data_IF_907174685105
#
_entry.id   IF_907174685105
#
_cell.length_a   1.000
_cell.length_b   1.000
_cell.length_c   1.000
_cell.angle_alpha   90.00
_cell.angle_beta   90.00
_cell.angle_gamma   90.00
#
_symmetry.space_group_name_H-M   'P 1'
#
loop_
_entity.id
_entity.type
_entity.pdbx_description
1 polymer ?
#
# COMPACT_ATOMS: atom_id res chain seq x y z
N UNK A 1 22.53 -2.31 -12.12
CA UNK A 1 21.76 -2.61 -13.50
C UNK A 1 20.69 -2.07 -13.63
N UNK A 2 20.34 -0.96 -14.39
CA UNK A 2 18.78 -0.41 -14.63
C UNK A 2 17.46 -1.49 -14.69
N UNK A 3 16.62 -1.13 -13.88
CA UNK A 3 15.40 -1.99 -13.70
C UNK A 3 15.19 -1.98 -15.11
N UNK A 4 14.82 -1.37 -15.70
CA UNK A 4 14.68 -1.69 -17.42
C UNK A 4 15.13 -2.43 -18.45
N UNK A 5 16.73 -2.62 -17.90
CA UNK A 5 17.07 -3.70 -18.66
C UNK A 5 17.02 -4.67 -18.73
N UNK A 6 16.06 -5.21 -17.00
CA UNK A 6 15.67 -6.51 -17.11
C UNK A 6 14.83 -7.02 -17.51
N UNK A 7 13.64 -6.19 -18.29
CA UNK A 7 13.13 -6.27 -18.86
C UNK A 7 12.75 -6.77 -20.45
N UNK A 8 13.91 -6.35 -21.17
CA UNK A 8 14.62 -6.32 -22.49
C UNK A 8 14.94 -7.55 -22.62
N UNK A 9 15.31 -8.73 -21.57
CA UNK A 9 15.66 -9.92 -21.62
C UNK A 9 14.21 -11.31 -21.89
N UNK A 10 13.28 -10.17 -22.03
CA UNK A 10 11.90 -11.04 -21.92
C UNK A 10 11.80 -11.22 -23.24
N UNK A 11 11.28 -12.24 -24.14
CA UNK A 11 10.82 -12.28 -25.39
C UNK A 11 9.43 -11.22 -25.20
N UNK A 12 9.45 -10.33 -26.59
CA UNK A 12 8.17 -9.53 -26.89
C UNK A 12 7.04 -9.19 -26.10
N UNK A 13 6.06 -10.41 -25.29
CA UNK A 13 4.90 -9.75 -24.94
C UNK A 13 4.45 -9.72 -23.49
N UNK A 14 5.96 -9.75 -22.67
CA UNK A 14 5.58 -9.87 -21.18
C UNK A 14 5.59 -8.45 -20.64
N UNK A 15 6.79 -8.08 -21.00
CA UNK A 15 7.05 -6.63 -20.52
C UNK A 15 6.48 -5.50 -20.68
N UNK A 16 5.78 -5.25 -21.94
CA UNK A 16 4.64 -4.62 -22.16
C UNK A 16 3.21 -4.68 -21.45
N UNK A 17 2.60 -5.44 -20.43
CA UNK A 17 1.14 -6.14 -20.16
C UNK A 17 1.19 -4.90 -19.09
N UNK A 18 2.45 -4.29 -18.30
CA UNK A 18 1.94 -3.15 -17.29
C UNK A 18 2.91 -1.85 -17.61
N UNK A 19 2.52 -1.51 -19.16
CA UNK A 19 2.72 0.32 -19.41
C UNK A 19 1.40 0.88 -19.44
N UNK A 20 0.26 -0.01 -20.21
CA UNK A 20 -1.25 0.74 -19.55
C UNK A 20 -1.39 1.35 -18.46
N UNK A 21 -1.14 0.38 -17.30
CA UNK A 21 -1.39 0.14 -15.93
C UNK A 21 -0.62 1.38 -15.03
N UNK A 22 0.51 1.73 -15.83
CA UNK A 22 0.76 3.49 -15.35
C UNK A 22 -0.14 4.49 -16.06
N UNK A 23 -0.66 4.39 -16.74
CA UNK A 23 -1.53 5.87 -17.63
C UNK A 23 -2.97 5.59 -18.14
N UNK A 24 -3.51 4.39 -17.61
CA UNK A 24 -4.81 4.26 -17.89
C UNK A 24 -5.83 5.25 -16.70
N UNK A 25 -6.59 6.47 -17.50
CA UNK A 25 -7.77 6.64 -17.00
C UNK A 25 -8.91 6.51 -18.16
N UNK A 26 -9.58 5.24 -17.84
CA UNK A 26 -11.24 4.88 -18.43
C UNK A 26 -11.17 4.45 -19.50
N UNK A 27 -11.94 3.02 -19.26
CA UNK A 27 -12.92 2.48 -20.23
C UNK A 27 -13.21 1.26 -19.55
N UNK A 28 -14.83 0.81 -19.04
CA UNK A 28 -15.48 -0.55 -18.69
C UNK A 28 -15.48 -0.74 -19.59
N UNK A 29 -15.59 -2.40 -19.32
CA UNK A 29 -16.17 -3.88 -19.90
C UNK A 29 -16.37 -4.40 -19.03
N UNK A 30 -17.28 -5.48 -18.60
CA UNK A 30 -17.87 -6.54 -17.38
C UNK A 30 -17.36 -7.81 -18.40
N UNK A 31 -16.81 -8.19 -17.15
CA UNK A 31 -16.67 -9.81 -17.35
C UNK A 31 -16.86 -10.55 -16.18
N UNK A 32 -17.32 -11.84 -16.07
CA UNK A 32 -18.17 -12.21 -14.66
C UNK A 32 -17.25 -11.98 -13.73
N UNK A 33 -17.09 -12.36 -12.88
CA UNK A 33 -17.07 -12.96 -11.12
C UNK A 33 -16.84 -13.56 -10.93
N UNK A 34 -16.08 -14.35 -10.08
CA UNK A 34 -15.55 -15.89 -9.69
C UNK A 34 -16.16 -15.57 -8.09
N UNK A 35 -17.07 -16.64 -7.13
CA UNK A 35 -17.58 -16.34 -6.26
C UNK A 35 -16.47 -15.91 -5.27
N UNK A 36 -15.71 -15.08 -4.36
CA UNK A 36 -14.92 -14.93 -3.46
C UNK A 36 -15.26 -15.66 -2.39
N UNK A 37 -14.33 -16.34 -1.67
CA UNK A 37 -14.82 -17.08 -0.55
C UNK A 37 -15.46 -16.32 0.59
N UNK A 38 -16.45 -16.74 1.56
CA UNK A 38 -17.35 -16.00 2.01
C UNK A 38 -16.85 -15.96 3.84
N UNK A 39 -15.38 -15.77 3.78
CA UNK A 39 -15.08 -15.33 5.10
C UNK A 39 -13.39 -14.84 4.67
N UNK A 40 -12.80 -13.93 5.61
CA UNK A 40 -11.92 -13.35 5.73
C UNK A 40 -10.79 -14.25 5.46
N UNK A 41 -9.49 -14.32 4.66
CA UNK A 41 -8.75 -15.55 4.42
C UNK A 41 -7.36 -14.67 4.33
N UNK A 42 -6.15 -15.37 5.08
CA UNK A 42 -4.85 -15.08 5.09
C UNK A 42 -4.14 -14.95 3.54
N UNK A 43 -3.36 -14.16 2.97
CA UNK A 43 -3.36 -14.19 1.42
C UNK A 43 -2.00 -15.51 1.72
N UNK A 44 -1.82 -16.12 0.75
CA UNK A 44 -0.56 -17.19 0.71
C UNK A 44 1.04 -16.21 0.71
N UNK A 45 1.80 -16.82 1.64
CA UNK A 45 3.06 -16.04 1.90
C UNK A 45 3.84 -16.90 1.04
N UNK A 46 4.87 -15.88 0.17
CA UNK A 46 5.69 -15.92 -0.78
C UNK A 46 7.23 -15.35 -0.54
N UNK A 47 8.34 -15.88 -0.83
CA UNK A 47 9.67 -15.39 -0.92
C UNK A 47 10.12 -15.01 -1.95
N UNK A 48 10.63 -14.00 -2.18
CA UNK A 48 11.08 -13.32 -3.30
C UNK A 48 12.72 -13.33 -2.69
N UNK A 49 13.72 -13.89 -3.26
CA UNK A 49 14.99 -13.47 -3.30
C UNK A 49 15.88 -12.77 -4.23
N UNK A 50 16.46 -11.52 -3.30
CA UNK A 50 16.96 -10.33 -4.15
C UNK A 50 18.41 -10.74 -4.57
N UNK A 51 18.76 -12.00 -4.17
CA UNK A 51 20.40 -12.19 -4.55
C UNK A 51 19.97 -13.23 -5.96
N UNK A 52 18.74 -13.16 -6.37
CA UNK A 52 18.31 -13.75 -8.01
C UNK A 52 18.84 -12.73 -8.74
N UNK A 53 18.55 -12.60 -10.00
CA UNK A 53 18.72 -12.09 -11.22
C UNK A 53 17.30 -11.38 -11.29
N UNK A 54 16.73 -10.47 -11.33
CA UNK A 54 15.54 -9.86 -11.05
C UNK A 54 14.36 -10.22 -12.41
N UNK A 55 15.05 -11.08 -13.41
CA UNK A 55 14.11 -12.23 -14.26
C UNK A 55 13.85 -13.37 -13.80
N UNK A 56 14.68 -13.92 -12.52
CA UNK A 56 14.01 -14.88 -12.14
C UNK A 56 13.61 -14.92 -10.72
N UNK A 57 13.43 -13.91 -10.15
CA UNK A 57 13.09 -13.90 -9.03
C UNK A 57 11.39 -13.87 -8.56
N UNK A 58 10.70 -14.04 -9.56
CA UNK A 58 8.97 -14.57 -9.35
C UNK A 58 8.67 -15.58 -9.97
N UNK A 59 9.12 -16.36 -10.30
CA UNK A 59 9.67 -17.25 -10.71
C UNK A 59 8.50 -18.59 -10.26
N UNK A 60 9.49 -18.76 -8.94
CA UNK A 60 8.83 -19.70 -7.96
C UNK A 60 7.63 -19.08 -7.59
N UNK A 61 7.41 -17.75 -7.20
CA UNK A 61 5.85 -17.83 -6.94
C UNK A 61 4.48 -17.48 -7.93
N UNK A 62 5.26 -17.19 -9.16
CA UNK A 62 3.86 -17.49 -10.58
C UNK A 62 3.93 -19.00 -10.73
N UNK A 63 4.81 -19.91 -10.53
CA UNK A 63 4.31 -21.25 -10.12
C UNK A 63 3.30 -21.37 -9.86
N UNK A 64 2.61 -21.01 -8.83
CA UNK A 64 2.06 -21.29 -7.44
C UNK A 64 0.18 -20.97 -8.18
N UNK A 65 0.39 -20.06 -9.12
CA UNK A 65 -1.24 -18.97 -9.86
C UNK A 65 -1.41 -19.65 -11.04
N UNK A 66 -2.64 -19.78 -11.55
CA UNK A 66 -3.33 -20.09 -12.88
C UNK A 66 -2.78 -18.14 -13.75
N UNK A 67 -1.69 -18.59 -14.26
CA UNK A 67 -1.60 -17.32 -15.16
C UNK A 67 -2.15 -17.18 -16.56
N UNK A 68 -3.45 -17.64 -16.82
CA UNK A 68 -4.47 -17.41 -17.22
C UNK A 68 -5.50 -16.59 -17.16
N UNK A 69 -5.93 -17.13 -16.04
CA UNK A 69 -6.76 -15.68 -15.07
C UNK A 69 -6.09 -14.52 -14.66
N UNK A 70 -4.91 -14.59 -14.22
CA UNK A 70 -3.99 -13.84 -14.05
C UNK A 70 -4.13 -12.26 -15.10
N UNK A 71 -3.65 -12.90 -16.40
CA UNK A 71 -3.50 -12.22 -17.44
C UNK A 71 -5.37 -11.65 -17.75
N UNK A 72 -6.17 -12.18 -17.88
CA UNK A 72 -7.43 -11.81 -17.66
C UNK A 72 -7.88 -10.55 -17.01
N UNK A 73 -7.22 -11.26 -15.82
CA UNK A 73 -7.57 -10.16 -14.57
C UNK A 73 -6.74 -8.65 -14.43
N UNK A 74 -5.63 -8.46 -15.18
CA UNK A 74 -4.69 -7.61 -15.06
C UNK A 74 -5.19 -6.29 -16.04
N UNK A 75 -6.24 -6.56 -16.83
CA UNK A 75 -6.49 -5.90 -17.72
C UNK A 75 -6.67 -4.59 -17.40
N UNK A 76 -7.89 -4.85 -16.11
CA UNK A 76 -8.47 -3.89 -15.39
C UNK A 76 -7.81 -2.74 -14.30
N UNK A 77 -7.88 -1.59 -14.61
CA UNK A 77 -6.76 -0.73 -13.56
C UNK A 77 -7.42 0.31 -13.28
N UNK A 78 -8.35 0.48 -12.29
CA UNK A 78 -8.69 2.10 -12.24
C UNK A 78 -9.49 1.86 -10.45
N UNK A 79 -8.80 3.07 -9.87
CA UNK A 79 -8.88 4.05 -8.58
C UNK A 79 -8.75 3.16 -7.22
N UNK A 80 -7.65 3.58 -6.48
CA UNK A 80 -7.66 3.00 -5.31
C UNK A 80 -7.84 4.09 -4.48
N UNK A 81 -8.82 3.45 -3.09
CA UNK A 81 -9.25 3.94 -1.96
C UNK A 81 -8.89 3.59 -1.09
N UNK A 82 -8.73 4.20 -0.21
CA UNK A 82 -7.61 3.71 1.12
C UNK A 82 -7.59 4.37 2.84
N UNK A 83 -8.10 3.97 3.51
CA UNK A 83 -7.74 4.27 4.83
C UNK A 83 -6.32 3.63 5.36
N UNK A 84 -5.83 4.70 5.96
CA UNK A 84 -4.05 4.26 6.85
C UNK A 84 -4.13 4.82 8.18
N UNK A 85 -3.54 4.06 9.14
CA UNK A 85 -3.60 5.24 10.31
C UNK A 85 -2.29 4.54 10.97
N UNK A 86 -1.47 5.62 11.19
CA UNK A 86 -0.58 5.38 12.09
C UNK A 86 -1.11 5.90 13.49
N UNK A 87 -0.54 5.14 14.86
CA UNK A 87 -0.64 5.58 16.33
C UNK A 87 0.28 4.95 17.11
N UNK A 88 0.46 6.21 17.88
CA UNK A 88 1.18 5.57 18.99
C UNK A 88 0.28 5.03 20.49
N UNK A 89 0.77 4.01 21.36
CA UNK A 89 0.26 3.26 22.56
C UNK A 89 1.16 4.63 23.39
N UNK A 90 0.39 4.70 24.85
CA UNK A 90 1.21 5.05 25.85
C UNK A 90 2.80 4.72 26.19
N UNK A 91 2.87 3.58 25.94
CA UNK A 91 4.53 3.48 25.96
C UNK A 91 5.40 3.74 24.91
N UNK A 92 4.51 4.66 23.99
CA UNK A 92 5.53 5.40 22.92
C UNK A 92 5.43 3.92 21.98
N UNK A 93 5.07 2.38 22.01
CA UNK A 93 4.72 1.60 20.27
C UNK A 93 4.55 2.61 19.57
N UNK A 94 4.88 2.05 18.28
CA UNK A 94 3.84 2.63 17.27
C UNK A 94 3.71 1.31 16.63
N UNK A 95 2.00 1.49 15.94
CA UNK A 95 1.31 0.65 15.24
C UNK A 95 1.08 1.24 13.75
N UNK A 96 1.23 0.48 13.42
CA UNK A 96 0.91 1.02 11.70
C UNK A 96 -0.11 -0.17 10.89
N UNK A 97 -1.41 0.42 10.59
CA UNK A 97 -2.28 -0.08 9.91
C UNK A 97 -2.88 0.20 8.57
N UNK A 98 -3.52 -0.54 8.09
CA UNK A 98 -4.12 0.03 6.65
C UNK A 98 -5.37 -0.73 6.07
N UNK A 99 -6.53 -0.03 5.61
CA UNK A 99 -6.99 -1.11 4.29
C UNK A 99 -6.79 -0.73 2.95
N UNK A 100 -6.38 -1.90 2.22
CA UNK A 100 -6.79 -0.70 0.62
C UNK A 100 -7.85 -1.68 -0.14
N UNK A 101 -8.41 -0.27 -0.70
CA UNK A 101 -9.81 -0.47 -1.52
C UNK A 101 -9.53 0.11 -3.08
N UNK A 102 -10.29 -1.03 -3.55
CA UNK A 102 -10.08 -1.31 -4.90
C UNK A 102 -11.13 -1.49 -5.69
N UNK A 103 -11.52 -1.16 -6.97
CA UNK A 103 -12.82 -1.60 -7.64
C UNK A 103 -12.57 -2.20 -8.78
N UNK A 104 -13.03 -2.91 -9.81
CA UNK A 104 -13.60 -3.95 -8.65
C UNK A 104 -13.12 -4.45 -7.81
N UNK A 105 -13.50 -4.79 -6.63
CA UNK A 105 -12.27 -5.81 -5.68
C UNK A 105 -11.88 -7.36 -5.80
N UNK A 106 -12.88 -7.63 -6.06
CA UNK A 106 -12.54 -9.15 -6.43
C UNK A 106 -11.79 -10.24 -7.02
N UNK A 107 -11.98 -9.48 -8.37
CA UNK A 107 -10.04 -9.76 -8.42
C UNK A 107 -9.09 -10.07 -8.25
N UNK A 108 -8.78 -8.83 -7.52
CA UNK A 108 -7.33 -8.47 -6.71
C UNK A 108 -6.99 -9.58 -5.66
N UNK A 109 -8.41 -9.55 -4.65
CA UNK A 109 -8.56 -10.59 -4.05
C UNK A 109 -7.73 -11.85 -3.57
N UNK A 110 -7.71 -12.62 -5.04
CA UNK A 110 -7.69 -13.86 -5.42
C UNK A 110 -5.70 -13.75 -5.63
N UNK A 111 -5.48 -12.61 -5.92
CA UNK A 111 -4.01 -12.58 -6.13
C UNK A 111 -3.32 -11.95 -5.05
N UNK A 112 -3.64 -11.58 -4.14
CA UNK A 112 -3.40 -10.73 -3.15
C UNK A 112 -2.25 -11.49 -1.99
N UNK A 113 -0.90 -11.19 -2.10
CA UNK A 113 0.50 -12.33 -1.47
C UNK A 113 0.98 -10.92 -0.28
N UNK A 114 1.52 -11.56 0.84
CA UNK A 114 2.36 -11.17 1.65
C UNK A 114 3.95 -12.11 0.89
N UNK A 115 4.52 -10.95 0.69
CA UNK A 115 5.72 -11.82 0.17
C UNK A 115 6.97 -10.68 1.41
N UNK A 116 7.44 -11.91 1.43
CA UNK A 116 9.24 -11.86 2.33
C UNK A 116 9.94 -11.83 1.43
N UNK A 117 10.94 -10.81 1.24
CA UNK A 117 12.03 -10.13 0.12
C UNK A 117 13.49 -10.33 0.58
N UNK A 118 14.25 -11.73 0.33
CA UNK A 118 15.18 -12.15 0.98
C UNK A 118 16.61 -11.37 0.26
N UNK A 119 17.52 -11.58 1.00
CA UNK A 119 18.75 -10.87 0.90
C UNK A 119 19.93 -11.52 1.86
N UNK A 120 20.63 -12.85 0.89
CA UNK A 120 21.64 -12.93 1.88
C UNK A 120 21.02 -14.02 2.83
N UNK A 121 20.10 -14.46 2.56
CA UNK A 121 19.17 -15.63 3.26
C UNK A 121 18.83 -14.73 4.45
N UNK A 122 18.53 -13.62 4.38
CA UNK A 122 17.85 -12.97 5.47
C UNK A 122 16.51 -12.36 4.66
N UNK A 123 15.72 -12.06 5.87
CA UNK A 123 14.81 -11.12 4.93
C UNK A 123 15.18 -9.24 5.14
N UNK A 124 15.39 -8.90 3.87
CA UNK A 124 15.06 -7.64 3.42
C UNK A 124 14.13 -6.50 3.99
N UNK A 125 13.13 -7.00 3.94
CA UNK A 125 11.35 -6.55 3.90
C UNK A 125 10.38 -7.51 3.48
N UNK A 126 9.12 -7.12 3.66
CA UNK A 126 7.89 -7.42 4.05
C UNK A 126 7.02 -6.69 3.24
N UNK A 127 6.44 -7.19 2.07
CA UNK A 127 5.38 -6.41 1.20
C UNK A 127 4.10 -7.01 1.15
N UNK A 128 2.99 -6.37 1.38
CA UNK A 128 1.58 -7.13 0.97
C UNK A 128 1.32 -6.77 -0.44
N UNK A 129 1.50 -7.26 -2.20
CA UNK A 129 1.43 -7.04 -3.21
C UNK A 129 0.12 -7.82 -3.70
N UNK A 130 -0.28 -7.69 -4.97
CA UNK A 130 -0.88 -8.87 -5.96
C UNK A 130 0.70 -9.51 -6.70
N UNK A 131 0.28 -10.78 -7.00
CA UNK A 131 1.31 -11.58 -8.55
C UNK A 131 1.05 -10.97 -9.80
N UNK A 132 2.10 -10.76 -9.98
CA UNK A 132 2.50 -10.19 -11.39
C UNK A 132 2.71 -8.69 -10.85
N UNK A 133 2.54 -8.11 -10.23
CA UNK A 133 2.82 -6.54 -9.83
C UNK A 133 3.96 -6.61 -8.85
N UNK A 134 4.93 -5.59 -9.58
CA UNK A 134 6.55 -5.78 -8.41
C UNK A 134 6.74 -4.98 -7.99
N UNK A 135 5.37 -3.43 -8.16
CA UNK A 135 5.40 -2.68 -6.72
C UNK A 135 4.95 -3.06 -5.69
N UNK A 136 4.97 -1.71 -4.54
CA UNK A 136 4.69 -2.67 -3.15
C UNK A 136 3.91 -1.20 -2.77
N UNK A 137 2.66 -1.03 -1.76
CA UNK A 137 1.60 -0.43 -1.42
C UNK A 137 1.89 -0.53 -0.08
N UNK A 138 1.90 -1.59 0.25
CA UNK A 138 2.20 -1.59 1.66
C UNK A 138 3.07 -2.69 2.32
N UNK A 139 4.37 -2.02 3.17
CA UNK A 139 5.07 -3.16 3.24
C UNK A 139 5.73 -2.86 4.50
N UNK A 140 6.64 -3.43 5.01
CA UNK A 140 7.35 -3.28 6.32
C UNK A 140 9.45 -3.37 6.14
N UNK A 141 9.83 -2.44 6.90
CA UNK A 141 11.33 -2.82 6.86
C UNK A 141 11.48 -3.53 8.58
N UNK A 142 12.05 -4.41 8.20
CA UNK A 142 12.05 -5.05 10.07
C UNK A 142 12.99 -4.33 10.82
N UNK A 143 12.49 -3.58 11.98
CA UNK A 143 12.75 -2.76 12.59
C UNK A 143 13.87 -1.43 12.32
N UNK A 144 13.25 -1.07 11.53
CA UNK A 144 13.75 -0.20 10.65
C UNK A 144 11.98 1.20 10.24
N UNK A 145 10.97 0.63 9.40
CA UNK A 145 9.86 1.55 9.52
C UNK A 145 9.10 0.61 8.92
N UNK A 146 7.64 1.36 8.34
CA UNK A 146 6.64 0.59 7.91
C UNK A 146 6.24 1.41 6.86
N UNK A 147 5.45 1.37 5.90
CA UNK A 147 4.76 2.15 5.04
C UNK A 147 3.62 2.06 4.31
N UNK A 148 2.73 2.78 3.83
CA UNK A 148 1.40 2.40 3.29
C UNK A 148 1.23 3.62 2.64
N UNK A 149 0.29 3.53 0.90
CA UNK A 149 0.52 4.52 0.38
C UNK A 149 -0.96 4.82 0.02
N UNK A 150 -2.05 6.02 -0.02
CA UNK A 150 -3.23 6.77 -0.60
C UNK A 150 -3.21 7.21 -1.61
N UNK A 151 -3.95 7.09 -2.25
CA UNK A 151 -4.00 7.83 -3.84
C UNK A 151 -4.54 9.05 -3.28
N UNK A 152 -3.96 10.19 -4.22
CA UNK A 152 -4.63 11.80 -3.68
C UNK A 152 -5.03 12.14 -5.49
N UNK A 153 -5.71 11.97 -5.53
CA UNK A 153 -6.42 12.44 -6.42
C UNK A 153 -6.58 14.02 -7.15
N UNK A 154 -5.38 14.42 -7.77
CA UNK A 154 -5.01 15.48 -7.96
C UNK A 154 -4.44 15.79 -9.30
N UNK A 155 -5.08 16.77 -10.36
CA UNK A 155 -3.77 17.32 -11.73
C UNK A 155 -5.05 16.27 -12.40
N UNK A 156 -4.02 16.15 -14.15
CA UNK A 156 -5.27 16.15 -14.58
C UNK A 156 -4.21 14.93 -15.14
N UNK A 157 -4.68 13.92 -15.82
CA UNK A 157 -4.16 12.52 -16.56
C UNK A 157 -3.28 12.47 -17.14
N UNK A 158 -2.83 13.47 -18.39
CA UNK A 158 -1.63 13.98 -19.06
C UNK A 158 -0.45 14.27 -18.45
N UNK A 159 -0.78 15.22 -16.88
CA UNK A 159 0.71 15.33 -16.65
C UNK A 159 1.38 14.32 -15.85
N UNK A 160 0.24 13.00 -15.69
CA UNK A 160 1.17 11.73 -15.56
C UNK A 160 1.81 11.18 -16.58
N UNK A 161 1.19 11.54 -17.66
CA UNK A 161 1.59 11.01 -18.89
C UNK A 161 3.20 11.60 -19.34
N UNK A 162 3.41 12.88 -19.11
CA UNK A 162 4.49 13.75 -19.21
C UNK A 162 5.58 13.56 -18.20
N UNK A 163 5.13 13.05 -16.77
CA UNK A 163 5.89 13.02 -15.59
C UNK A 163 6.92 11.19 -15.98
N UNK A 164 6.00 10.10 -16.24
CA UNK A 164 6.49 9.13 -16.92
C UNK A 164 7.44 8.95 -17.98
N UNK A 165 6.73 9.27 -18.87
CA UNK A 165 7.05 9.12 -20.56
C UNK A 165 8.20 10.45 -20.89
N UNK A 166 8.27 11.47 -20.49
CA UNK A 166 9.46 12.83 -20.44
C UNK A 166 10.42 13.04 -19.65
N UNK A 167 9.29 12.90 -18.05
CA UNK A 167 10.81 13.38 -17.15
C UNK A 167 10.83 11.95 -16.16
N UNK A 168 10.68 10.94 -16.86
CA UNK A 168 11.05 9.43 -16.84
C UNK A 168 10.99 9.54 -15.06
N UNK A 169 10.14 9.92 -14.27
CA UNK A 169 9.76 9.99 -12.69
C UNK A 169 9.24 8.80 -12.01
N UNK A 170 9.12 8.24 -10.93
CA UNK A 170 9.07 7.14 -11.07
C UNK A 170 7.40 6.90 -10.34
N UNK A 171 7.03 5.16 -11.11
CA UNK A 171 5.88 5.00 -9.94
C UNK A 171 6.21 4.85 -8.62
N UNK A 172 4.92 5.85 -7.46
CA UNK A 172 5.38 5.54 -6.12
C UNK A 172 5.40 4.14 -5.12
N UNK A 173 4.77 3.24 -5.69
CA UNK A 173 5.18 1.60 -5.57
C UNK A 173 6.40 0.97 -5.59
N UNK A 174 7.09 1.55 -7.20
CA UNK A 174 8.35 1.01 -6.68
C UNK A 174 8.98 1.77 -5.84
N UNK A 175 9.07 3.45 -5.84
CA UNK A 175 9.68 4.12 -4.77
C UNK A 175 9.47 3.72 -3.79
N UNK A 176 8.83 3.11 -3.02
CA UNK A 176 7.92 2.45 -1.58
C UNK A 176 8.96 0.89 -2.03
N UNK A 177 8.99 0.18 -2.70
CA UNK A 177 9.62 -0.76 -2.34
C UNK A 177 11.24 -0.32 -2.75
N UNK A 178 11.78 0.41 -3.27
CA UNK A 178 12.91 0.61 -3.32
C UNK A 178 13.35 1.34 -1.91
N UNK A 179 12.58 1.87 -1.15
CA UNK A 179 12.86 2.71 0.13
C UNK A 179 12.75 1.31 1.33
N UNK A 180 12.20 0.54 1.23
CA UNK A 180 11.92 -0.65 2.02
C UNK A 180 13.29 -0.94 1.84
N UNK A 181 13.50 -1.34 0.09
CA UNK A 181 15.09 -2.09 0.33
C UNK A 181 16.27 -1.64 0.93
N UNK A 182 16.19 -0.23 0.06
CA UNK A 182 17.30 0.31 0.45
C UNK A 182 17.57 1.82 1.73
N UNK A 183 16.37 1.86 2.32
CA UNK A 183 16.77 2.73 3.35
C UNK A 183 17.06 2.50 4.35
N UNK A 184 18.08 3.25 5.23
CA UNK A 184 19.07 2.73 6.39
C UNK A 184 17.84 3.58 8.14
N UNK A 185 16.86 3.91 7.94
CA UNK A 185 16.60 4.30 8.80
C UNK A 185 14.89 4.83 8.68
N UNK A 186 13.85 5.18 9.97
CA UNK A 186 12.67 5.81 9.55
C UNK A 186 13.09 6.99 8.81
N UNK A 187 13.82 8.10 9.15
CA UNK A 187 14.18 9.43 8.65
C UNK A 187 14.79 9.56 7.22
N UNK A 188 15.84 8.10 6.75
CA UNK A 188 16.78 8.23 5.26
C UNK A 188 14.92 7.73 4.75
N UNK A 189 13.92 6.92 4.81
CA UNK A 189 12.87 6.96 4.08
C UNK A 189 12.09 8.09 3.98
N UNK A 190 12.10 8.93 4.98
CA UNK A 190 11.29 10.35 5.23
C UNK A 190 11.69 11.43 4.16
N UNK A 191 13.13 10.91 3.72
CA UNK A 191 13.76 11.85 3.03
C UNK A 191 13.49 11.40 1.39
N UNK A 192 14.04 10.16 1.45
CA UNK A 192 13.47 9.39 -0.19
C UNK A 192 12.34 9.92 -0.31
N UNK A 193 10.98 9.58 0.27
CA UNK A 193 9.83 9.67 0.12
C UNK A 193 8.75 11.13 0.12
N UNK A 194 10.30 12.43 0.84
CA UNK A 194 9.69 13.94 0.12
C UNK A 194 10.26 13.94 -0.97
N UNK A 195 11.76 13.07 -1.54
CA UNK A 195 12.42 13.98 -2.75
C UNK A 195 12.36 13.40 -3.65
N UNK A 196 11.80 12.08 -3.51
CA UNK A 196 12.00 11.82 -4.91
C UNK A 196 10.53 11.98 -5.79
N UNK A 197 11.19 12.35 -7.11
CA UNK A 197 10.05 12.63 -8.04
C UNK A 197 9.02 11.76 -8.40
N UNK A 198 7.75 11.88 -8.11
CA UNK A 198 6.85 10.84 -8.72
C UNK A 198 5.98 11.35 -10.08
N UNK A 199 5.00 10.44 -10.53
CA UNK A 199 4.30 10.68 -11.84
C UNK A 199 3.57 10.87 -11.35
N UNK A 200 2.39 10.35 -10.02
CA UNK A 200 1.04 11.01 -9.14
C UNK A 200 1.66 11.97 -8.02
N UNK A 201 0.55 12.07 -7.80
CA UNK A 201 0.03 12.59 -6.26
C UNK A 201 0.24 11.85 -5.51
N UNK A 202 0.16 11.60 -3.94
CA UNK A 202 0.28 10.47 -3.27
C UNK A 202 0.00 10.82 -1.92
N UNK A 203 -0.39 10.41 -0.93
CA UNK A 203 -0.32 10.65 0.88
C UNK A 203 0.76 8.81 0.97
N UNK A 204 2.14 9.22 1.67
CA UNK A 204 2.67 8.69 2.09
C UNK A 204 2.89 8.17 3.46
N UNK A 205 1.92 7.11 4.37
CA UNK A 205 1.69 6.94 5.72
C UNK A 205 3.01 6.37 6.15
N UNK A 206 3.78 6.66 7.42
CA UNK A 206 4.82 6.16 7.56
C UNK A 206 5.24 5.56 9.21
N UNK A 207 5.15 5.00 9.40
CA UNK A 207 5.46 4.90 11.34
C UNK A 207 7.21 4.09 11.38
N UNK A 208 8.13 4.23 12.38
CA UNK A 208 9.05 3.87 12.83
C UNK A 208 9.12 3.02 14.08
N UNK A 209 10.47 3.08 14.51
CA UNK A 209 10.29 2.29 16.17
C UNK A 209 10.86 2.96 17.08
N UNK A 210 10.46 3.71 17.18
CA UNK A 210 11.11 5.04 18.58
C UNK A 210 9.55 5.89 18.69
N UNK A 211 9.25 6.33 20.11
CA UNK A 211 8.64 7.82 20.31
C UNK A 211 8.55 8.71 19.01
N UNK A 212 7.29 9.10 18.72
CA UNK A 212 7.01 9.99 17.44
C UNK A 212 7.13 9.51 16.30
N UNK A 213 7.85 8.93 16.01
CA UNK A 213 8.39 8.33 14.93
C UNK A 213 7.11 7.50 14.11
N UNK A 214 5.78 8.44 13.84
CA UNK A 214 5.51 8.19 12.29
C UNK A 214 5.03 9.69 11.90
N UNK A 215 4.44 9.68 10.63
CA UNK A 215 3.81 11.12 9.91
C UNK A 215 3.27 10.42 8.79
N UNK A 216 2.49 11.77 7.93
CA UNK A 216 2.04 11.43 7.10
C UNK A 216 2.78 12.41 6.16
N UNK A 217 3.27 12.11 4.69
CA UNK A 217 3.32 13.01 3.32
C UNK A 217 2.73 13.27 2.84
N UNK A 218 1.95 14.30 2.43
CA UNK A 218 1.21 14.38 1.46
C UNK A 218 1.65 15.07 0.47
N UNK A 219 2.23 14.26 -0.63
CA UNK A 219 3.15 14.89 -2.09
C UNK A 219 2.33 15.29 -3.30
N UNK A 220 2.73 15.73 -4.16
CA UNK A 220 2.60 16.35 -4.97
C UNK A 220 4.33 15.61 -6.10
N UNK A 221 4.03 15.44 -7.40
CA UNK A 221 4.69 14.85 -8.37
C UNK A 221 6.41 15.30 -7.89
N UNK A 222 6.51 16.54 -7.91
CA UNK A 222 8.19 17.00 -7.49
C UNK A 222 8.36 17.24 -5.93
N UNK A 223 7.52 16.89 -4.77
CA UNK A 223 7.70 17.28 -3.45
C UNK A 223 6.55 17.16 -2.44
N UNK A 224 7.30 17.44 -1.42
CA UNK A 224 5.67 17.48 -0.23
C UNK A 224 5.13 18.82 -0.44
N UNK A 225 3.49 18.54 -0.34
CA UNK A 225 2.78 19.40 -0.29
C UNK A 225 2.75 20.10 1.72
N UNK A 226 2.97 18.94 2.18
CA UNK A 226 2.72 18.83 3.31
C UNK A 226 3.34 17.88 4.31
N UNK A 227 3.92 18.07 5.45
CA UNK A 227 4.16 17.21 6.50
C UNK A 227 3.62 16.90 7.92
N UNK A 228 2.76 15.76 8.29
CA UNK A 228 1.99 15.81 9.02
C UNK A 228 2.72 14.73 10.36
N UNK A 229 3.17 14.64 11.37
CA UNK A 229 3.63 14.29 12.02
C UNK A 229 3.32 13.72 13.13
N UNK A 230 3.23 13.07 14.12
CA UNK A 230 2.63 12.48 15.24
C UNK A 230 2.94 13.47 16.04
N UNK A 231 1.76 14.03 17.26
CA UNK A 231 2.20 14.27 18.60
C UNK A 231 1.57 14.15 19.67
N UNK A 232 2.03 12.90 20.35
CA UNK A 232 1.83 12.27 21.52
C UNK A 232 0.95 12.45 22.60
N UNK A 233 1.29 13.98 22.59
CA UNK A 233 0.88 15.02 23.56
C UNK A 233 -0.02 15.90 23.24
N UNK A 234 -0.90 16.34 21.66
CA UNK A 234 -2.15 16.36 21.31
C UNK A 234 -3.07 15.28 20.44
N UNK A 235 -1.91 14.77 19.86
CA UNK A 235 -2.67 13.57 18.58
C UNK A 235 -1.69 12.30 17.83
N UNK A 236 -1.81 11.53 19.38
CA UNK A 236 -1.41 10.62 19.15
C UNK A 236 -1.73 9.38 17.86
N UNK A 237 -2.36 9.60 17.10
CA UNK A 237 -2.75 8.76 16.30
C UNK A 237 -3.30 10.13 14.56
N UNK A 238 -2.68 9.56 13.67
CA UNK A 238 -2.79 9.69 12.06
C UNK A 238 -4.05 9.07 11.53
N UNK A 239 -4.96 9.86 11.39
CA UNK A 239 -5.69 8.99 10.10
C UNK A 239 -5.67 9.84 8.90
N UNK A 240 -5.54 9.18 8.00
CA UNK A 240 -5.49 9.33 6.30
C UNK A 240 -6.05 8.68 5.38
N UNK A 241 -7.29 8.70 4.74
CA UNK A 241 -7.63 8.51 3.82
C UNK A 241 -7.56 9.14 2.26
N UNK A 242 -8.60 10.07 1.43
CA UNK A 242 -8.08 10.01 0.07
C UNK A 242 -8.10 11.64 -0.10
N UNK A 243 -8.29 12.47 1.14
CA UNK A 243 -8.81 13.73 1.37
C UNK A 243 -7.20 14.18 1.77
N UNK A 244 -7.48 15.73 1.80
CA UNK A 244 -5.73 16.59 2.54
C UNK A 244 -6.67 16.75 3.60
N UNK A 245 -5.91 16.68 4.88
CA UNK A 245 -6.41 16.51 6.34
C UNK A 245 -6.85 18.07 6.41
N UNK A 246 -6.06 18.85 6.33
CA UNK A 246 -6.76 20.06 6.57
C UNK A 246 -7.86 21.36 6.08
N UNK A 247 -8.32 20.25 4.93
CA UNK A 247 -9.88 20.31 4.17
C UNK A 247 -10.87 19.02 4.64
N UNK A 248 -12.24 18.85 4.78
CA UNK A 248 -13.33 18.27 4.95
C UNK A 248 -12.89 17.56 3.93
N UNK A 249 -13.43 15.94 3.86
CA UNK A 249 -13.02 15.12 2.86
C UNK A 249 -14.77 15.17 2.09
N UNK A 250 -14.73 15.13 0.76
CA UNK A 250 -16.01 15.14 -0.28
C UNK A 250 -16.89 14.41 0.57
N UNK A 251 -18.31 14.16 0.31
CA UNK A 251 -18.67 13.74 0.93
C UNK A 251 -18.81 12.22 0.84
N UNK A 252 -18.33 11.94 -0.57
CA UNK A 252 -18.25 10.52 -1.10
C UNK A 252 -16.87 9.46 -0.34
N UNK A 253 -16.24 10.38 0.79
CA UNK A 253 -15.25 9.54 1.65
C UNK A 253 -15.45 10.04 3.03
N UNK A 254 -16.60 9.11 3.68
CA UNK A 254 -17.27 9.43 4.53
C UNK A 254 -16.08 8.78 6.00
N UNK A 255 -15.68 7.97 5.41
CA UNK A 255 -14.32 7.17 6.42
C UNK A 255 -13.61 7.58 7.30
N UNK A 256 -13.13 8.91 7.22
CA UNK A 256 -12.32 9.45 8.13
C UNK A 256 -12.70 9.49 9.12
N UNK A 257 -14.00 10.08 9.41
CA UNK A 257 -14.88 10.80 10.61
C UNK A 257 -15.27 10.04 11.32
N UNK A 258 -15.77 8.30 10.99
CA UNK A 258 -15.86 7.17 12.23
C UNK A 258 -14.07 6.71 12.23
N UNK A 259 -13.33 6.97 11.49
CA UNK A 259 -11.86 6.29 12.04
C UNK A 259 -11.59 6.90 13.02
N UNK A 260 -11.58 8.22 12.96
CA UNK A 260 -11.11 9.11 13.98
C UNK A 260 -12.18 9.26 15.51
N UNK A 261 -13.29 8.95 15.12
CA UNK A 261 -14.08 8.89 16.38
C UNK A 261 -14.26 7.16 17.17
N UNK A 262 -13.45 6.41 16.20
CA UNK A 262 -13.31 4.96 16.61
C UNK A 262 -12.20 4.78 17.51
N UNK A 263 -10.81 5.68 17.12
CA UNK A 263 -9.68 6.18 17.50
C UNK A 263 -9.35 6.91 18.92
N UNK A 264 -10.71 7.41 19.00
CA UNK A 264 -11.10 8.78 20.53
C UNK A 264 -11.55 7.83 21.38
N UNK A 265 -12.43 6.82 21.23
CA UNK A 265 -13.29 6.35 22.00
C UNK A 265 -12.35 4.85 22.37
N UNK A 266 -11.39 4.75 21.57
CA UNK A 266 -10.58 3.30 22.13
C UNK A 266 -9.70 4.02 22.95
N UNK A 267 -9.02 5.16 22.77
CA UNK A 267 -8.09 5.88 23.83
C UNK A 267 -6.34 5.13 23.59
N UNK A 268 -5.88 6.23 23.86
CA UNK A 268 -4.41 5.91 23.92
C UNK A 268 -3.83 4.38 24.26
N UNK A 269 -4.46 4.42 25.82
CA UNK A 269 -3.80 3.64 26.95
C UNK A 269 -4.66 2.28 26.32
N UNK A 270 -5.46 1.95 25.18
CA UNK A 270 -5.80 0.91 25.09
C UNK A 270 -6.01 0.37 23.66
N UNK A 271 -5.03 1.27 22.68
CA UNK A 271 -4.62 0.99 21.26
C UNK A 271 -3.47 -0.21 21.15
N UNK A 272 -4.16 -1.24 20.27
CA UNK A 272 -2.71 -2.15 20.04
C UNK A 272 -3.28 -2.65 18.61
N UNK A 273 -2.43 -3.16 17.83
CA UNK A 273 -3.10 -3.82 16.48
C UNK A 273 -3.85 -4.53 16.37
N UNK A 274 -4.69 -5.43 17.80
CA UNK A 274 -5.82 -5.96 17.83
C UNK A 274 -7.14 -4.60 17.93
N UNK A 275 -7.23 -3.77 18.87
CA UNK A 275 -7.64 -2.85 18.42
C UNK A 275 -7.94 -2.25 16.97
N UNK A 276 -7.12 -1.46 16.39
CA UNK A 276 -6.74 -1.03 15.21
C UNK A 276 -7.42 -2.26 14.26
N UNK A 277 -7.05 -3.14 13.70
CA UNK A 277 -7.94 -4.22 13.01
C UNK A 277 -9.32 -4.13 13.31
N UNK A 278 -9.76 -4.28 14.65
CA UNK A 278 -11.37 -3.99 15.08
C UNK A 278 -11.78 -2.76 14.25
N UNK A 279 -11.30 -1.50 14.56
CA UNK A 279 -11.55 -0.17 13.73
C UNK A 279 -11.77 -0.37 12.26
N UNK A 280 -10.48 -1.02 11.93
CA UNK A 280 -10.48 -1.12 10.39
C UNK A 280 -11.37 -2.07 10.09
N UNK A 281 -11.93 -2.44 10.31
CA UNK A 281 -13.13 -3.59 10.55
C UNK A 281 -14.97 -3.42 10.28
N UNK A 282 -14.80 -2.31 10.63
CA UNK A 282 -16.28 -1.87 10.93
C UNK A 282 -16.66 -0.73 10.09
N UNK A 283 -17.76 -0.84 9.77
CA UNK A 283 -18.47 -0.06 8.50
C UNK A 283 -18.29 1.64 8.83
N UNK A 284 -18.14 2.69 7.84
CA UNK A 284 -17.55 1.96 6.40
C UNK A 284 -16.17 2.09 6.26
N UNK A 285 -15.61 1.87 7.08
CA UNK A 285 -13.80 2.24 7.09
C UNK A 285 -13.47 0.41 6.19
N UNK A 286 -14.49 -0.28 6.66
CA UNK A 286 -14.27 -1.46 6.16
C UNK A 286 -15.64 -1.59 5.16
N UNK A 287 -15.45 -1.77 3.68
CA UNK A 287 -16.37 -1.45 2.52
C UNK A 287 -16.28 -2.46 1.37
N UNK A 288 -17.28 -2.63 0.89
CA UNK A 288 -17.74 -3.58 -1.04
C UNK A 288 -15.90 -3.46 -1.29
N UNK A 289 -14.91 -1.95 -1.53
CA UNK A 289 -14.35 -2.09 -2.25
C UNK A 289 -13.14 -2.75 -1.62
N UNK A 290 -12.93 -2.77 0.03
CA UNK A 290 -12.16 -3.56 0.49
C UNK A 290 -11.16 -5.05 -0.12
N UNK A 291 -10.09 -5.13 -0.32
CA UNK A 291 -9.57 -6.14 -0.62
C UNK A 291 -8.64 -7.19 0.14
N UNK A 292 -7.85 -5.94 1.34
CA UNK A 292 -7.29 -6.80 1.87
C UNK A 292 -7.20 -5.46 3.74
N UNK A 293 -6.59 -6.14 4.59
CA UNK A 293 -6.11 -4.87 6.23
C UNK A 293 -5.10 -5.75 6.45
N UNK A 294 -3.90 -4.86 6.14
CA UNK A 294 -2.63 -5.46 7.28
C UNK A 294 -3.01 -4.31 8.52
N UNK A 295 -2.08 -5.12 9.12
CA UNK A 295 -1.30 -4.48 10.49
C UNK A 295 -0.06 -5.03 10.57
N UNK A 296 0.78 -4.08 11.44
CA UNK A 296 2.36 -3.96 11.19
C UNK A 296 2.70 -3.22 11.97
N UNK A 297 4.04 -3.04 12.52
CA UNK A 297 4.68 -2.95 13.53
C UNK A 297 6.52 -2.81 13.12
N UNK A 298 7.20 -1.46 12.80
CA UNK A 298 8.28 -2.30 12.62
C UNK A 298 9.34 -2.74 13.53
N UNK A 299 8.91 -2.31 15.24
CA UNK A 299 9.46 -2.76 16.14
C UNK A 299 9.41 -4.34 16.48
N UNK A 300 8.75 -4.71 16.15
CA UNK A 300 8.18 -6.38 15.87
C UNK A 300 7.57 -6.77 14.73
N UNK A 301 8.28 -7.12 14.15
CA UNK A 301 8.22 -7.41 12.51
C UNK A 301 7.49 -8.49 12.10
N UNK A 302 7.66 -9.81 13.02
CA UNK A 302 6.98 -10.92 13.37
C UNK A 302 5.21 -10.64 12.84
N UNK A 303 5.12 -9.71 13.87
CA UNK A 303 3.36 -9.10 13.73
C UNK A 303 2.96 -9.31 12.53
N UNK A 304 3.68 -8.87 11.45
CA UNK A 304 3.09 -8.16 10.02
C UNK A 304 2.38 -9.28 9.50
N UNK A 305 0.83 -8.85 9.57
CA UNK A 305 -0.60 -9.94 8.93
C UNK A 305 -1.14 -8.85 8.48
N UNK A 306 -1.64 -9.43 7.01
CA UNK A 306 -2.71 -9.34 6.01
C UNK A 306 -3.74 -10.47 6.16
N UNK A 307 -5.32 -9.94 5.85
CA UNK A 307 -5.98 -10.26 5.79
C UNK A 307 -7.04 -9.63 4.56
N UNK A 308 -7.02 -11.08 3.67
CA UNK A 308 -7.74 -10.55 2.48
C UNK A 308 -9.87 -10.24 3.11
N UNK A 309 -10.35 -9.05 2.47
CA UNK A 309 -11.61 -9.10 3.25
C UNK A 309 -12.70 -9.19 2.50
N UNK A 310 -13.55 -10.34 2.39
CA UNK A 310 -14.67 -10.61 2.02
C UNK A 310 -16.03 -9.60 2.22
N UNK A 311 -16.37 -8.54 2.73
CA UNK A 311 -17.25 -7.63 2.86
C UNK A 311 -18.90 -8.53 2.29
N UNK A 312 -19.62 -8.78 3.68
CA UNK A 312 -20.85 -9.20 3.07
C UNK A 312 -22.14 -8.29 2.84
N UNK A 313 -21.51 -7.15 3.84
CA UNK A 313 -22.88 -5.96 3.93
C UNK A 313 -22.08 -5.09 3.02
N UNK A 314 -23.57 -4.16 2.30
CA UNK A 314 -23.27 -3.02 2.16
C UNK A 314 -23.40 -2.38 2.67
N UNK A 315 -22.17 -1.29 2.84
CA UNK A 315 -21.87 -0.33 3.53
C UNK A 315 -21.43 1.10 2.70
N UNK A 316 -22.85 1.63 3.09
CA UNK A 316 -23.62 3.33 2.36
C UNK A 316 -22.50 4.05 2.70
#
# INVERSE_FOLDING_TARGET
MRPWDAVAGWGRPLGLLFLPLLLSAGAASLSAAIPAPSRDVVPQRVTVNLDDAPEQRWLPALQRFDLDTLKKDVKDAVKEQIPSMVAQDANGHIYHVRNLDYEPGEGLRNFTVDVQFTKNGQIAYTGTTFVGYVGIWTGQSPHKFTISGNQRDKGLWWENAVAALVKRHLPISWVFRNTLEEAQSFHDAVQRLSETPLITNVYCIIGGVSDREGLVISRNRVGPVDIWPLNPETEWFLVQTNCDHWIPCPPRDHRRTPAIKAMNETGQANINLDKLYEILTTCPILNQKTVYTTVMSAADPDKYATRIRNPTEICE
#
